data_IF_753402419066
#
_entry.id   IF_753402419066
#
_cell.length_a   1.000
_cell.length_b   1.000
_cell.length_c   1.000
_cell.angle_alpha   90.00
_cell.angle_beta   90.00
_cell.angle_gamma   90.00
#
_symmetry.space_group_name_H-M   'P 1'
#
loop_
_entity.id
_entity.type
_entity.pdbx_description
1 polymer ?
#
# COMPACT_ATOMS: atom_id res chain seq x y z
N UNK A 1 22.07 16.91 13.50
CA UNK A 1 22.31 15.16 12.69
C UNK A 1 21.80 15.35 11.19
N UNK A 2 22.74 15.32 10.09
CA UNK A 2 21.91 15.55 9.28
C UNK A 2 21.35 14.07 8.23
N UNK A 3 20.13 13.37 8.51
CA UNK A 3 19.63 12.54 8.37
C UNK A 3 19.61 12.02 6.62
N UNK A 4 20.69 11.33 5.93
CA UNK A 4 20.89 11.34 4.72
C UNK A 4 19.73 11.14 4.25
N UNK A 5 19.01 11.65 3.32
CA UNK A 5 17.84 11.02 2.38
C UNK A 5 18.28 10.25 1.52
N UNK A 6 18.02 8.91 1.68
CA UNK A 6 18.40 7.60 0.96
C UNK A 6 17.00 7.58 0.05
N UNK A 7 17.02 8.16 -1.28
CA UNK A 7 16.52 8.68 -2.39
C UNK A 7 15.81 7.17 -2.94
N UNK A 8 15.48 6.12 -1.60
CA UNK A 8 14.68 4.98 -2.32
C UNK A 8 13.49 5.40 -2.79
N UNK A 9 13.27 4.74 -3.87
CA UNK A 9 11.65 5.67 -4.42
C UNK A 9 9.92 4.36 -3.13
N UNK A 10 10.88 3.66 -2.66
CA UNK A 10 9.87 2.74 -1.80
C UNK A 10 10.63 2.85 -0.43
N UNK A 11 9.84 2.68 0.43
CA UNK A 11 10.63 1.78 1.91
C UNK A 11 9.40 1.14 2.44
N UNK A 12 9.70 0.55 3.55
CA UNK A 12 8.96 -0.38 4.42
C UNK A 12 7.67 0.28 4.70
N UNK A 13 6.86 0.24 4.91
CA UNK A 13 5.51 1.02 5.56
C UNK A 13 4.54 1.19 4.75
N UNK A 14 5.37 1.37 3.04
CA UNK A 14 4.23 2.11 2.22
C UNK A 14 3.16 1.37 1.92
N UNK A 15 2.35 2.18 1.45
CA UNK A 15 0.99 1.92 1.22
C UNK A 15 0.49 1.68 -0.35
N UNK A 16 0.39 0.41 -0.69
CA UNK A 16 0.25 0.50 -2.29
C UNK A 16 -1.53 0.03 -2.25
N UNK A 17 -2.09 0.09 -3.57
CA UNK A 17 -3.73 -0.30 -3.70
C UNK A 17 -3.69 -0.94 -4.97
N UNK A 18 -4.78 -1.92 -5.30
CA UNK A 18 -4.86 -2.47 -6.40
C UNK A 18 -6.76 -2.27 -6.25
N UNK A 19 -6.63 -1.72 -7.63
CA UNK A 19 -8.27 -1.48 -7.82
C UNK A 19 -8.70 -2.82 -9.19
N UNK A 20 -9.69 -3.16 -8.89
CA UNK A 20 -10.07 -4.04 -10.15
C UNK A 20 -11.35 -3.93 -10.03
N UNK A 21 -12.18 -4.35 -10.73
CA UNK A 21 -13.88 -4.22 -11.32
C UNK A 21 -13.91 -3.37 -12.58
N UNK A 22 -15.31 -3.28 -13.05
CA UNK A 22 -15.79 -2.81 -13.87
C UNK A 22 -16.43 -1.38 -13.70
N UNK A 23 -16.42 -1.04 -12.46
CA UNK A 23 -17.09 0.31 -11.71
C UNK A 23 -16.12 0.58 -10.60
N UNK A 24 -14.66 -0.29 -10.46
CA UNK A 24 -13.84 0.01 -9.44
C UNK A 24 -14.16 -0.18 -7.74
N UNK A 25 -15.26 -1.02 -7.49
CA UNK A 25 -15.46 -1.69 -6.50
C UNK A 25 -14.76 -1.90 -5.62
N UNK A 26 -13.79 -2.99 -5.95
CA UNK A 26 -13.39 -2.94 -5.64
C UNK A 26 -12.24 -2.79 -5.48
N UNK A 27 -11.34 -2.21 -4.41
CA UNK A 27 -10.08 -1.27 -4.13
C UNK A 27 -9.68 -2.61 -2.62
N UNK A 28 -8.28 -3.21 -2.71
CA UNK A 28 -7.40 -3.82 -1.69
C UNK A 28 -6.24 -2.80 -1.65
N UNK A 29 -5.80 -2.65 -0.40
CA UNK A 29 -4.94 -2.12 0.09
C UNK A 29 -3.49 -3.20 0.75
N UNK A 30 -2.15 -2.54 0.41
CA UNK A 30 -1.23 -3.61 0.31
C UNK A 30 -0.42 -2.63 1.14
N UNK A 31 0.41 -3.01 2.65
CA UNK A 31 1.64 -2.55 2.78
C UNK A 31 2.82 -2.99 2.61
N UNK A 32 3.93 -2.74 2.44
CA UNK A 32 5.55 -3.14 2.31
C UNK A 32 5.66 -3.37 3.34
N UNK A 33 6.07 -4.75 3.85
CA UNK A 33 6.46 -5.42 5.07
C UNK A 33 8.22 -5.52 4.90
N UNK A 34 8.46 -6.07 4.21
CA UNK A 34 9.65 -6.22 3.47
C UNK A 34 10.35 -5.39 2.08
N UNK A 35 11.17 -4.93 2.03
CA UNK A 35 12.10 -4.60 1.00
C UNK A 35 13.29 -5.08 0.27
N UNK A 36 13.50 -5.06 -0.64
CA UNK A 36 14.92 -5.57 -1.03
C UNK A 36 15.40 -5.26 -2.61
N UNK A 37 16.63 -4.67 -3.23
CA UNK A 37 17.17 -4.65 -4.47
C UNK A 37 15.80 -4.51 -5.11
N UNK A 38 15.25 -5.69 -5.51
CA UNK A 38 14.38 -5.69 -6.37
C UNK A 38 13.47 -7.09 -5.77
N UNK A 39 12.86 -6.89 -5.10
CA UNK A 39 11.42 -7.91 -4.45
C UNK A 39 11.05 -6.72 -3.47
N UNK A 40 9.58 -6.62 -3.34
CA UNK A 40 8.78 -6.42 -2.16
C UNK A 40 7.70 -7.22 -1.55
N UNK A 41 8.00 -7.28 -0.47
CA UNK A 41 6.74 -7.95 0.26
C UNK A 41 5.60 -7.11 0.70
N UNK A 42 4.61 -7.60 0.42
CA UNK A 42 3.38 -7.01 0.80
C UNK A 42 2.35 -7.97 1.61
N UNK A 43 1.56 -7.08 3.13
CA UNK A 43 0.50 -7.75 3.68
C UNK A 43 -0.84 -6.94 3.03
N UNK A 44 -2.04 -7.35 3.21
CA UNK A 44 -2.90 -7.06 3.36
C UNK A 44 -3.64 -6.49 4.47
N UNK A 45 -3.74 -5.03 4.01
CA UNK A 45 -4.58 -4.36 4.55
C UNK A 45 -5.99 -4.44 4.91
N UNK A 46 -6.99 -4.83 6.30
CA UNK A 46 -8.00 -5.18 6.18
C UNK A 46 -8.69 -3.59 6.11
N UNK A 47 -9.62 -3.61 4.84
CA UNK A 47 -10.29 -2.71 4.30
C UNK A 47 -12.22 -2.61 5.41
N UNK A 48 -12.67 -1.91 5.73
CA UNK A 48 -13.80 -1.41 5.64
C UNK A 48 -14.55 -0.30 5.14
N UNK A 49 -15.35 -0.77 4.23
CA UNK A 49 -16.74 0.34 3.83
C UNK A 49 -17.20 0.87 4.74
N UNK A 50 -17.78 2.19 4.57
CA UNK A 50 -18.82 2.70 5.45
C UNK A 50 -19.69 3.32 4.19
N UNK A 51 -20.60 2.78 4.42
CA UNK A 51 -21.96 3.08 3.59
C UNK A 51 -22.63 3.78 4.35
N UNK A 52 -22.54 5.01 3.78
CA UNK A 52 -23.39 6.55 4.25
C UNK A 52 -24.42 7.03 3.65
N UNK A 53 -25.34 5.60 3.14
CA UNK A 53 -26.77 5.79 3.21
C UNK A 53 -27.58 5.12 3.80
N UNK A 54 -28.15 5.70 4.93
CA UNK A 54 -28.93 5.35 5.26
C UNK A 54 -30.17 6.82 5.25
#
# INVERSE_FOLDING_TARGET
MITQTKNTPYQVGDIFYSSWGYEQTNVTFWQIVKLTEKTAWFRPIKKQTVDIHQ
#
